data_IF_346320172265
#
_entry.id   IF_346320172265
#
_cell.length_a   1.000
_cell.length_b   1.000
_cell.length_c   1.000
_cell.angle_alpha   90.00
_cell.angle_beta   90.00
_cell.angle_gamma   90.00
#
_symmetry.space_group_name_H-M   'P 1'
#
loop_
_entity.id
_entity.type
_entity.pdbx_description
1 polymer ?
#
# COMPACT_ATOMS: atom_id res chain seq x y z
N UNK A 1 -2.34 0.63 -15.65
CA UNK A 1 -2.55 1.55 -14.05
C UNK A 1 -1.50 2.41 -13.71
N UNK A 2 -1.13 3.80 -13.93
CA UNK A 2 -0.41 4.54 -13.40
C UNK A 2 -0.53 5.15 -11.95
N UNK A 3 0.67 5.86 -10.84
CA UNK A 3 0.73 6.10 -9.81
C UNK A 3 0.54 7.74 -10.22
N UNK A 4 0.42 8.17 -11.33
CA UNK A 4 0.24 9.24 -11.78
C UNK A 4 -1.33 9.61 -11.63
N UNK A 5 -2.45 8.85 -11.51
CA UNK A 5 -3.68 8.97 -11.36
C UNK A 5 -3.86 9.93 -10.25
N UNK A 6 -3.15 9.65 -9.05
CA UNK A 6 -3.30 10.34 -7.70
C UNK A 6 -2.93 11.82 -8.02
N UNK A 7 -2.22 12.07 -8.88
CA UNK A 7 -2.36 13.59 -9.18
C UNK A 7 -2.61 14.41 -10.33
N UNK A 8 -3.39 13.45 -10.99
CA UNK A 8 -4.19 13.89 -12.24
C UNK A 8 -5.38 14.95 -11.90
N UNK A 9 -4.90 16.25 -12.44
CA UNK A 9 -6.48 17.01 -12.62
C UNK A 9 -7.85 16.58 -12.97
N UNK A 10 -7.64 15.60 -13.89
CA UNK A 10 -9.62 14.83 -13.99
C UNK A 10 -9.89 14.22 -13.07
N UNK A 11 -9.14 13.63 -12.10
CA UNK A 11 -9.21 12.85 -10.67
C UNK A 11 -9.58 13.95 -9.51
N UNK A 12 -9.46 15.04 -9.72
CA UNK A 12 -9.99 15.93 -8.47
C UNK A 12 -10.86 16.11 -7.62
N UNK A 13 -10.70 15.79 -6.19
CA UNK A 13 -11.60 15.60 -5.03
C UNK A 13 -12.25 14.16 -5.42
N UNK A 14 -11.72 12.91 -6.46
CA UNK A 14 -12.03 11.44 -6.45
C UNK A 14 -11.11 10.89 -5.98
N UNK A 15 -10.32 10.98 -5.45
CA UNK A 15 -9.20 10.07 -5.17
C UNK A 15 -8.65 10.11 -3.78
N UNK A 16 -8.33 8.93 -3.38
CA UNK A 16 -8.22 8.98 -1.49
C UNK A 16 -6.50 8.53 -1.90
N UNK A 17 -5.97 8.41 -0.61
CA UNK A 17 -4.47 8.02 -0.69
C UNK A 17 -4.13 7.75 0.86
N UNK A 18 -3.33 6.69 1.29
CA UNK A 18 -2.68 6.42 2.36
C UNK A 18 -1.96 7.68 3.17
N UNK A 19 -2.75 7.76 4.28
CA UNK A 19 -2.41 8.87 5.45
C UNK A 19 -0.76 8.06 5.93
N UNK A 20 0.10 7.70 5.28
CA UNK A 20 1.19 7.21 5.94
C UNK A 20 2.02 7.36 5.18
N UNK A 21 3.54 7.97 5.36
CA UNK A 21 4.71 8.67 5.15
C UNK A 21 5.80 8.15 4.29
N UNK A 22 5.63 6.47 4.31
CA UNK A 22 6.10 5.56 3.50
C UNK A 22 5.40 5.58 2.00
N UNK A 23 4.41 5.08 2.51
CA UNK A 23 3.20 4.41 1.36
C UNK A 23 3.24 6.32 0.45
N UNK A 24 2.86 7.50 1.14
CA UNK A 24 2.45 8.48 0.24
C UNK A 24 3.97 8.56 -0.62
N UNK A 25 4.92 8.77 0.26
CA UNK A 25 6.38 8.65 -0.21
C UNK A 25 6.59 7.89 -1.67
N UNK A 26 6.35 6.58 -1.31
CA UNK A 26 6.45 5.65 -2.18
C UNK A 26 5.70 5.77 -3.98
N UNK A 27 4.60 6.39 -3.81
CA UNK A 27 3.72 6.92 -4.87
C UNK A 27 4.24 7.82 -4.94
N UNK A 28 5.18 8.86 -4.87
CA UNK A 28 5.43 10.27 -5.52
C UNK A 28 6.87 9.91 -6.22
N UNK A 29 7.69 8.67 -5.64
CA UNK A 29 8.34 8.38 -6.22
C UNK A 29 8.26 7.52 -7.63
N UNK A 30 6.94 6.76 -7.37
CA UNK A 30 6.73 5.83 -8.78
C UNK A 30 6.11 7.43 -10.03
N UNK A 31 5.48 8.28 -9.44
CA UNK A 31 4.78 9.25 -10.28
C UNK A 31 6.73 9.97 -10.57
N UNK A 32 7.36 10.33 -9.89
CA UNK A 32 8.74 10.56 -10.36
C UNK A 32 9.48 9.82 -11.40
N UNK A 33 9.37 8.59 -11.27
CA UNK A 33 10.26 7.67 -11.96
C UNK A 33 9.64 7.21 -13.42
N UNK A 34 8.47 7.03 -13.28
CA UNK A 34 7.62 6.56 -14.09
C UNK A 34 7.83 6.79 -15.25
N UNK A 35 8.66 7.53 -15.96
CA UNK A 35 9.08 7.56 -17.69
C UNK A 35 10.08 6.74 -17.62
N UNK A 36 11.28 6.53 -16.84
CA UNK A 36 12.51 5.24 -16.98
C UNK A 36 11.92 3.78 -16.39
N UNK A 37 10.88 4.21 -15.52
CA UNK A 37 10.31 2.30 -14.84
C UNK A 37 9.31 1.86 -16.16
N UNK A 38 8.83 2.47 -16.70
CA UNK A 38 7.78 1.94 -17.98
C UNK A 38 8.58 1.76 -19.11
N UNK A 39 9.70 2.58 -19.17
CA UNK A 39 10.63 2.22 -20.46
C UNK A 39 11.15 0.33 -20.69
N UNK A 40 10.51 -0.16 -21.85
CA UNK A 40 10.90 -1.49 -22.53
C UNK A 40 12.40 -2.30 -21.99
N UNK A 41 13.12 -1.06 -22.43
CA UNK A 41 14.88 -1.81 -21.69
C UNK A 41 15.04 -2.28 -20.23
N UNK A 42 14.14 -1.20 -19.72
CA UNK A 42 14.22 -0.85 -18.16
C UNK A 42 13.66 -2.34 -17.87
N UNK A 43 12.17 -2.91 -18.10
CA UNK A 43 11.29 -3.59 -17.86
C UNK A 43 12.40 -4.80 -18.23
N UNK A 44 12.97 -5.10 -19.74
CA UNK A 44 13.80 -5.97 -19.51
C UNK A 44 14.94 -6.64 -19.37
N UNK A 45 15.78 -5.50 -18.55
CA UNK A 45 16.63 -5.32 -17.93
C UNK A 45 16.90 -6.52 -17.07
N UNK A 46 17.67 -7.30 -16.98
CA UNK A 46 18.07 -8.78 -16.06
C UNK A 46 18.31 -7.73 -14.48
N UNK A 47 18.87 -6.52 -14.43
CA UNK A 47 18.84 -5.84 -13.13
C UNK A 47 17.65 -5.03 -12.70
N UNK A 48 16.90 -5.25 -13.31
CA UNK A 48 15.55 -4.28 -13.32
C UNK A 48 15.30 -4.47 -11.65
N UNK A 49 15.07 -5.48 -10.57
CA UNK A 49 14.52 -5.20 -9.38
C UNK A 49 15.90 -4.61 -8.87
N UNK A 50 17.00 -4.80 -8.87
CA UNK A 50 17.86 -4.00 -7.92
C UNK A 50 18.04 -2.66 -8.11
N UNK A 51 17.59 -2.16 -9.39
CA UNK A 51 17.39 -0.75 -9.67
C UNK A 51 16.27 -0.16 -9.71
N UNK A 52 15.00 -1.07 -9.51
CA UNK A 52 13.95 -0.63 -8.56
C UNK A 52 13.95 -0.16 -7.20
N UNK A 53 14.60 -1.13 -6.61
CA UNK A 53 15.21 -0.78 -5.30
C UNK A 53 16.25 -0.11 -5.05
N UNK A 54 17.37 0.49 -6.01
CA UNK A 54 17.70 1.55 -5.77
C UNK A 54 17.09 2.57 -5.50
N UNK A 55 15.98 3.11 -6.83
CA UNK A 55 15.07 4.47 -7.15
C UNK A 55 14.17 4.62 -6.09
N UNK A 56 13.58 3.20 -5.79
CA UNK A 56 12.31 3.44 -4.98
C UNK A 56 12.89 3.59 -3.69
N UNK A 57 14.15 3.44 -3.23
CA UNK A 57 14.28 3.91 -1.84
C UNK A 57 15.62 5.15 -1.43
N UNK A 58 15.57 5.53 -2.95
CA UNK A 58 16.22 7.25 -2.78
C UNK A 58 15.60 8.31 -1.59
N UNK A 59 16.75 9.18 -1.06
CA UNK A 59 16.48 9.82 0.03
C UNK A 59 17.21 10.60 0.44
N UNK A 60 18.14 11.33 -1.04
CA UNK A 60 18.65 12.40 -1.39
C UNK A 60 17.98 13.72 -1.25
N UNK A 61 18.91 14.71 -0.76
CA UNK A 61 17.83 15.83 -0.69
C UNK A 61 17.14 16.38 -2.04
N UNK A 62 17.91 16.58 -3.17
CA UNK A 62 16.89 16.60 -4.21
C UNK A 62 16.16 15.89 -4.76
N UNK A 63 16.07 14.31 -4.04
CA UNK A 63 15.13 12.88 -4.55
C UNK A 63 13.62 13.96 -3.63
N UNK A 64 13.82 14.09 -2.86
CA UNK A 64 12.87 14.61 -1.59
C UNK A 64 12.35 15.96 -1.72
N UNK A 65 13.02 16.79 -2.10
CA UNK A 65 12.35 18.38 -2.28
C UNK A 65 11.90 18.00 -3.98
N UNK A 66 11.74 16.97 -4.80
CA UNK A 66 11.11 16.96 -5.82
C UNK A 66 9.63 15.98 -5.52
N UNK A 67 9.66 15.40 -4.69
CA UNK A 67 8.82 14.35 -4.27
C UNK A 67 7.96 15.43 -3.64
N UNK A 68 8.71 16.04 -2.34
CA UNK A 68 7.61 17.22 -1.90
C UNK A 68 6.47 17.80 -2.82
N UNK A 69 6.75 17.76 -3.32
CA UNK A 69 6.21 18.55 -4.88
C UNK A 69 5.35 17.98 -5.29
N UNK A 70 5.57 17.16 -6.05
CA UNK A 70 4.50 15.82 -6.06
C UNK A 70 3.59 15.57 -5.06
N UNK A 71 3.70 15.41 -3.71
CA UNK A 71 3.14 15.01 -2.75
C UNK A 71 2.29 16.06 -2.53
N UNK A 72 2.39 17.73 -2.62
CA UNK A 72 1.63 18.81 -3.03
C UNK A 72 0.67 18.77 -4.17
N UNK A 73 1.26 18.55 -4.95
CA UNK A 73 -0.26 18.12 -5.87
C UNK A 73 -0.95 17.11 -6.06
N UNK A 74 -0.24 16.26 -5.14
CA UNK A 74 -1.16 14.36 -4.93
C UNK A 74 -2.38 15.33 -3.64
N UNK A 75 -1.83 16.33 -3.07
CA UNK A 75 -2.74 16.44 -2.26
C UNK A 75 -3.82 17.68 -2.24
N UNK A 76 -3.62 18.68 -3.38
CA UNK A 76 -4.11 19.38 -3.81
C UNK A 76 -5.20 18.69 -4.65
N UNK A 77 -5.19 17.53 -5.19
CA UNK A 77 -5.98 16.68 -6.03
C UNK A 77 -6.92 15.76 -5.29
N UNK A 78 -6.35 15.12 -4.13
CA UNK A 78 -6.87 14.34 -3.07
C UNK A 78 -8.13 14.54 -2.78
N UNK A 79 -9.15 13.72 -2.40
CA UNK A 79 -10.73 14.00 -1.99
C UNK A 79 -9.91 13.80 -0.37
N UNK A 80 -9.20 12.91 -0.02
CA UNK A 80 -8.76 12.70 1.54
C UNK A 80 -7.30 12.32 1.48
N UNK A 81 -6.59 12.31 2.26
CA UNK A 81 -5.62 11.44 3.02
C UNK A 81 -5.90 10.30 3.99
N UNK A 82 -6.27 8.80 4.33
CA UNK A 82 -6.70 7.83 5.05
C UNK A 82 -6.27 6.53 5.14
N UNK A 83 -6.48 6.22 6.47
CA UNK A 83 -5.84 5.17 6.51
C UNK A 83 -6.99 3.72 6.47
N UNK A 84 -8.11 3.62 6.65
CA UNK A 84 -8.92 2.62 6.72
C UNK A 84 -10.97 3.20 5.52
N UNK A 85 -10.57 4.79 6.03
CA UNK A 85 -12.10 4.73 4.99
C UNK A 85 -11.88 4.76 3.85
N UNK A 86 -11.03 4.71 3.20
CA UNK A 86 -11.12 4.32 1.62
C UNK A 86 -11.73 3.22 1.02
N UNK A 87 -11.92 2.60 1.85
CA UNK A 87 -13.18 1.46 1.90
C UNK A 87 -14.13 1.18 1.60
N UNK A 88 -14.83 2.23 2.24
CA UNK A 88 -16.41 2.10 2.59
C UNK A 88 -16.76 3.71 1.72
N UNK A 89 -15.15 4.70 0.83
CA UNK A 89 -15.85 5.87 0.14
C UNK A 89 -15.76 5.57 -1.14
N UNK A 90 -14.76 3.95 -1.33
CA UNK A 90 -15.28 3.84 -2.65
C UNK A 90 -16.70 2.58 -2.97
N UNK A 91 -16.86 2.01 -1.84
CA UNK A 91 -17.81 1.01 -1.71
C UNK A 91 -19.36 1.98 -1.78
N UNK A 92 -19.21 2.96 -1.91
CA UNK A 92 -20.13 4.00 -1.59
C UNK A 92 -20.30 5.03 -2.86
N UNK A 93 -19.33 4.65 -3.47
CA UNK A 93 -18.72 5.32 -4.98
C UNK A 93 -18.44 6.82 -4.35
N UNK A 94 -17.95 7.23 -3.68
CA UNK A 94 -18.08 8.87 -3.08
C UNK A 94 -16.71 8.99 -3.89
N UNK A 95 -15.87 8.07 -4.15
CA UNK A 95 -14.60 8.19 -4.90
C UNK A 95 -13.99 7.23 -6.06
N UNK A 96 -13.51 7.51 -6.78
CA UNK A 96 -13.32 6.99 -8.34
C UNK A 96 -12.07 5.74 -8.26
N UNK A 97 -10.94 6.38 -7.23
CA UNK A 97 -9.62 5.71 -7.14
C UNK A 97 -9.48 5.79 -5.86
N UNK A 98 -8.78 4.70 -5.12
CA UNK A 98 -8.33 4.54 -3.71
C UNK A 98 -6.91 3.82 -3.73
N UNK A 99 -5.94 4.55 -3.08
CA UNK A 99 -4.93 3.84 -2.72
C UNK A 99 -5.10 3.09 -1.65
N UNK A 100 -4.61 1.69 -2.15
CA UNK A 100 -4.97 0.53 -0.83
C UNK A 100 -3.99 -0.79 -0.50
N UNK A 101 -4.08 -1.02 0.55
CA UNK A 101 -3.33 -2.65 0.58
C UNK A 101 -4.12 -3.38 0.19
N UNK A 102 -2.93 -4.32 -0.19
CA UNK A 102 -3.67 -5.76 -1.49
C UNK A 102 -5.32 -6.01 -0.56
N UNK A 103 -4.82 -6.71 1.00
CA UNK A 103 -6.19 -7.03 1.77
C UNK A 103 -7.17 -6.76 1.59
N UNK A 104 -7.45 -5.04 1.77
CA UNK A 104 -8.49 -4.02 2.02
C UNK A 104 -8.56 -3.86 0.29
N UNK A 105 -8.44 -4.24 -0.50
CA UNK A 105 -8.89 -3.87 -2.19
C UNK A 105 -9.51 -5.02 -2.13
N UNK A 106 -9.09 -6.22 -2.23
CA UNK A 106 -9.99 -7.37 -2.29
C UNK A 106 -11.59 -7.14 -1.18
N UNK A 107 -11.17 -7.15 -0.04
CA UNK A 107 -12.17 -6.89 0.54
C UNK A 107 -12.86 -5.97 0.81
N UNK A 108 -12.64 -4.73 0.22
CA UNK A 108 -13.82 -3.31 -0.76
C UNK A 108 -14.28 -3.84 -2.32
N UNK A 109 -13.48 -4.49 -3.07
CA UNK A 109 -14.19 -5.45 -4.43
C UNK A 109 -15.49 -6.80 -3.56
N UNK A 110 -14.93 -7.53 -2.97
CA UNK A 110 -15.95 -8.11 -2.29
C UNK A 110 -16.97 -7.50 -1.38
N UNK A 111 -17.04 -6.24 -0.50
CA UNK A 111 -17.85 -5.58 -0.42
C UNK A 111 -19.10 -4.93 -1.49
N UNK A 112 -18.51 -4.40 -2.28
CA UNK A 112 -19.02 -3.68 -3.64
C UNK A 112 -19.84 -4.40 -4.61
N UNK A 113 -19.20 -5.69 -4.59
CA UNK A 113 -20.14 -6.96 -5.26
C UNK A 113 -21.47 -7.44 -4.65
N UNK A 114 -21.47 -7.52 -3.15
CA UNK A 114 -22.95 -7.19 -2.48
C UNK A 114 -23.96 -6.41 -2.82
N UNK A 115 -23.34 -5.41 -3.41
CA UNK A 115 -24.62 -3.92 -3.50
C UNK A 115 -24.52 -4.04 -5.11
N UNK A 116 -24.00 -5.17 -5.76
CA UNK A 116 -23.90 -5.39 -7.38
C UNK A 116 -23.21 -3.91 -7.76
N UNK A 117 -22.26 -3.80 -7.19
CA UNK A 117 -21.08 -2.37 -7.91
C UNK A 117 -19.86 -3.11 -8.02
N UNK A 118 -19.50 -2.86 -8.86
CA UNK A 118 -18.30 -3.81 -9.70
C UNK A 118 -17.40 -2.48 -9.84
N UNK A 119 -16.12 -2.85 -8.88
CA UNK A 119 -14.48 -2.45 -9.11
C UNK A 119 -14.05 -2.94 -9.60
N UNK A 120 -12.62 -2.49 -9.80
CA UNK A 120 -11.31 -3.20 -10.79
C UNK A 120 -9.96 -2.50 -9.72
N UNK A 121 -9.78 -3.92 -9.70
CA UNK A 121 -7.91 -3.73 -8.68
C UNK A 121 -7.10 -3.92 -9.54
N UNK A 122 -6.66 -3.13 -9.24
CA UNK A 122 -5.05 -2.62 -10.60
C UNK A 122 -4.00 -2.20 -9.76
N UNK A 123 -2.43 -3.34 -10.14
CA UNK A 123 -1.47 -2.50 -9.93
C UNK A 123 -0.50 -2.17 -11.04
N UNK A 124 0.17 -0.56 -10.33
CA UNK A 124 0.23 -0.06 -11.22
C UNK A 124 1.90 -0.34 -11.80
N UNK A 125 2.20 0.11 -12.78
CA UNK A 125 3.23 -0.59 -14.27
C UNK A 125 3.95 -0.44 -14.08
N UNK A 126 4.46 0.51 -13.15
CA UNK A 126 6.06 1.30 -12.38
C UNK A 126 6.30 0.46 -12.15
N UNK A 127 5.84 0.11 -10.72
CA UNK A 127 6.47 -0.98 -9.33
C UNK A 127 5.36 -0.52 -8.61
N UNK A 128 5.56 -1.74 -7.69
CA UNK A 128 4.41 -2.18 -6.69
C UNK A 128 5.61 -2.29 -5.36
N UNK A 129 5.48 -2.01 -3.86
CA UNK A 129 5.44 -2.39 -3.15
C UNK A 129 5.26 -3.74 -2.48
N UNK A 130 6.25 -4.36 -1.74
CA UNK A 130 6.04 -5.99 -1.26
C UNK A 130 6.58 -5.75 0.03
N UNK A 131 5.26 -5.83 1.07
CA UNK A 131 5.93 -5.87 2.77
C UNK A 131 5.70 -7.20 3.06
N UNK A 132 6.01 -7.70 4.32
CA UNK A 132 5.29 -8.59 4.88
C UNK A 132 5.39 -8.22 6.63
N UNK A 133 4.34 -8.79 7.40
CA UNK A 133 4.22 -8.41 8.49
C UNK A 133 4.92 -9.72 9.72
N UNK A 134 5.21 -9.61 10.63
CA UNK A 134 5.87 -10.63 11.47
C UNK A 134 5.45 -10.37 12.85
N UNK A 135 5.53 -11.11 13.89
CA UNK A 135 4.86 -11.26 14.92
C UNK A 135 6.18 -10.96 15.74
N UNK A 136 6.77 -9.89 17.05
CA UNK A 136 7.60 -9.65 17.31
C UNK A 136 7.46 -9.65 18.99
N UNK A 137 8.13 -10.10 20.20
CA UNK A 137 7.88 -10.57 21.21
C UNK A 137 8.74 -9.20 21.70
N UNK A 138 8.38 -7.98 22.61
CA UNK A 138 9.07 -6.82 23.23
C UNK A 138 10.06 -7.41 24.36
N UNK A 139 11.48 -7.22 24.21
CA UNK A 139 12.03 -8.07 24.55
C UNK A 139 11.82 -7.58 26.98
N UNK A 140 11.44 -6.15 26.85
CA UNK A 140 10.96 -5.54 28.12
C UNK A 140 9.64 -6.10 28.53
N UNK A 141 8.53 -6.06 27.73
CA UNK A 141 7.42 -7.08 27.83
C UNK A 141 7.28 -8.21 28.71
N UNK A 142 8.74 -9.19 27.93
CA UNK A 142 8.76 -11.04 28.43
C UNK A 142 9.93 -10.72 29.60
N UNK A 143 10.42 -10.11 29.71
CA UNK A 143 11.33 -10.15 30.52
C UNK A 143 11.46 -10.42 31.79
N UNK A 144 12.33 -11.41 32.36
CA UNK A 144 11.96 -12.10 33.93
C UNK A 144 10.93 -12.58 34.05
N UNK A 145 9.86 -12.98 33.29
CA UNK A 145 8.00 -13.83 33.33
C UNK A 145 8.10 -14.71 32.47
N UNK A 146 8.92 -16.32 32.65
CA UNK A 146 8.74 -17.36 31.35
C UNK A 146 6.91 -17.88 31.51
N UNK A 147 5.88 -17.25 32.32
CA UNK A 147 4.95 -17.68 32.20
C UNK A 147 4.25 -16.20 30.62
N UNK A 148 4.82 -15.19 31.01
CA UNK A 148 4.05 -14.65 29.78
C UNK A 148 5.03 -14.73 28.32
N UNK A 149 6.24 -15.31 28.26
CA UNK A 149 6.78 -15.54 27.20
C UNK A 149 6.71 -16.86 26.68
N UNK A 150 5.64 -18.13 27.11
CA UNK A 150 5.03 -18.97 26.80
C UNK A 150 3.59 -18.57 26.70
N UNK A 151 3.53 -17.97 27.01
CA UNK A 151 1.80 -17.06 26.51
C UNK A 151 1.70 -17.00 25.04
N UNK A 152 2.85 -16.12 25.01
CA UNK A 152 3.31 -15.09 23.91
C UNK A 152 3.71 -16.04 22.62
N UNK A 153 4.33 -16.78 23.27
CA UNK A 153 4.76 -18.22 22.17
C UNK A 153 3.86 -18.86 21.88
N UNK A 154 2.73 -19.62 22.88
CA UNK A 154 1.40 -20.31 22.42
C UNK A 154 0.65 -19.94 21.65
N UNK A 155 0.33 -18.22 21.68
CA UNK A 155 -0.33 -17.06 20.85
C UNK A 155 -0.17 -17.23 19.13
N UNK A 156 1.69 -16.96 19.18
CA UNK A 156 1.75 -16.72 18.23
C UNK A 156 1.99 -18.05 17.35
N UNK A 157 2.14 -19.54 18.07
CA UNK A 157 1.98 -20.73 17.58
C UNK A 157 0.50 -21.12 16.98
N UNK A 158 -0.37 -20.52 17.52
CA UNK A 158 -1.85 -20.69 17.54
C UNK A 158 -1.58 -19.54 16.34
N UNK A 159 -1.71 -18.82 16.00
CA UNK A 159 -2.34 -17.55 14.95
C UNK A 159 -1.06 -18.49 13.57
N UNK A 160 -0.65 -19.04 13.37
CA UNK A 160 0.17 -19.43 12.69
C UNK A 160 0.07 -20.83 12.17
N UNK A 161 -0.69 -21.30 12.59
CA UNK A 161 -1.62 -23.02 12.45
C UNK A 161 -2.68 -22.44 11.34
N UNK A 162 -2.16 -23.45 9.95
CA UNK A 162 -2.51 -23.17 8.58
C UNK A 162 -4.10 -23.26 8.83
N UNK A 163 -4.76 -23.52 9.37
CA UNK A 163 -6.08 -23.40 10.01
C UNK A 163 -6.69 -22.10 10.38
N UNK A 164 -5.96 -21.86 11.25
CA UNK A 164 -6.19 -20.08 11.49
C UNK A 164 -5.67 -19.18 10.43
N UNK A 165 -3.96 -19.76 9.59
CA UNK A 165 -3.96 -18.54 9.01
C UNK A 165 -5.12 -18.82 8.06
N UNK A 166 -5.32 -19.92 7.01
CA UNK A 166 -6.64 -19.54 6.24
C UNK A 166 -7.73 -18.80 6.48
N UNK A 167 -8.12 -19.38 7.74
CA UNK A 167 -9.29 -18.41 8.22
C UNK A 167 -8.74 -17.08 7.92
N UNK A 168 -7.84 -16.46 8.34
CA UNK A 168 -7.61 -15.00 8.97
C UNK A 168 -7.67 -14.70 7.08
N UNK A 169 -6.97 -15.07 6.57
CA UNK A 169 -7.10 -14.47 4.95
C UNK A 169 -8.04 -14.50 4.57
N UNK A 170 -9.43 -15.11 4.75
CA UNK A 170 -10.29 -15.27 4.21
C UNK A 170 -11.41 -13.70 4.89
N UNK A 171 -10.89 -13.55 6.30
CA UNK A 171 -11.37 -12.09 7.02
C UNK A 171 -10.73 -10.76 5.96
N UNK A 172 -9.41 -10.84 5.81
CA UNK A 172 -8.62 -9.68 5.59
C UNK A 172 -8.61 -9.44 3.98
N UNK A 173 -9.16 -10.59 3.22
CA UNK A 173 -8.52 -10.57 1.55
C UNK A 173 -7.60 -11.15 1.18
#
# INVERSE_FOLDING_TARGET
SHWAILADPKYKGQVTIKDNVRDSYFAALGILNEDELTQPDFINSPDRLERIAELMNRTDEATVNTAESILKEMKENAYSFESDSGKADMVTGKVLANYQWSGDAVYTLDQAEIDDYYLAYAVPEECTNIWFDGWVMLKDGISGDAAKQQAAEAFINFMSRPDNVVRNMYYIG
#
